data_IF_503230548149
#
_entry.id   IF_503230548149
#
_cell.length_a   1.000
_cell.length_b   1.000
_cell.length_c   1.000
_cell.angle_alpha   90.00
_cell.angle_beta   90.00
_cell.angle_gamma   90.00
#
_symmetry.space_group_name_H-M   'P 1'
#
loop_
_entity.id
_entity.type
_entity.pdbx_description
1 polymer ?
#
# COMPACT_ATOMS: atom_id res chain seq x y z
N UNK A 1 74.28 6.66 -12.57
CA UNK A 1 74.48 5.47 -12.04
C UNK A 1 72.66 4.86 -13.18
N UNK A 2 72.81 3.87 -13.83
CA UNK A 2 72.77 2.09 -13.45
C UNK A 2 71.51 2.30 -12.71
N UNK A 3 70.11 1.85 -13.25
CA UNK A 3 69.68 0.42 -13.68
C UNK A 3 69.33 -0.51 -12.32
N UNK A 4 68.61 -1.53 -11.96
CA UNK A 4 67.25 -2.23 -13.46
C UNK A 4 66.27 -2.51 -12.64
N UNK A 5 65.18 -3.04 -13.54
CA UNK A 5 64.75 -4.36 -14.19
C UNK A 5 64.65 -5.99 -13.24
N UNK A 6 63.84 -6.47 -13.41
CA UNK A 6 62.70 -6.95 -13.69
C UNK A 6 61.04 -7.42 -12.49
N UNK A 7 59.65 -7.73 -12.44
CA UNK A 7 59.43 -8.86 -13.55
C UNK A 7 60.04 -10.32 -13.07
N UNK A 8 59.38 -11.33 -12.80
CA UNK A 8 57.62 -11.68 -13.82
C UNK A 8 56.74 -13.00 -13.15
N UNK A 9 55.38 -13.16 -13.09
CA UNK A 9 54.86 -14.44 -14.12
C UNK A 9 55.63 -15.76 -13.78
N UNK A 10 54.72 -17.10 -14.03
CA UNK A 10 53.51 -17.38 -14.64
C UNK A 10 53.20 -18.66 -13.57
N UNK A 11 52.05 -19.12 -14.50
CA UNK A 11 51.18 -20.46 -14.32
C UNK A 11 51.91 -21.65 -15.16
N UNK A 12 51.64 -22.89 -14.78
CA UNK A 12 50.85 -23.87 -15.33
C UNK A 12 50.12 -24.89 -15.01
N UNK A 13 50.03 -25.87 -15.77
CA UNK A 13 48.68 -26.84 -15.50
C UNK A 13 49.30 -28.23 -15.09
N UNK A 14 48.64 -29.39 -15.00
CA UNK A 14 47.29 -30.03 -14.91
C UNK A 14 47.27 -31.42 -15.09
N UNK A 15 46.13 -32.34 -15.05
CA UNK A 15 45.31 -33.60 -15.77
C UNK A 15 45.06 -33.95 -14.48
N UNK A 16 44.14 -34.48 -14.26
CA UNK A 16 43.29 -35.68 -14.87
C UNK A 16 43.90 -36.93 -13.97
N UNK A 17 42.97 -37.98 -14.11
CA UNK A 17 41.42 -38.46 -15.22
C UNK A 17 41.60 -39.96 -13.95
N UNK A 18 39.58 -40.18 -13.91
CA UNK A 18 39.63 -41.45 -13.63
C UNK A 18 39.61 -42.38 -12.11
N UNK A 19 38.94 -42.57 -11.25
CA UNK A 19 37.38 -43.33 -11.87
C UNK A 19 37.14 -44.61 -11.15
N UNK A 20 35.82 -44.62 -9.79
CA UNK A 20 36.11 -46.18 -9.32
C UNK A 20 34.35 -46.70 -9.28
N UNK A 21 33.97 -47.66 -8.65
CA UNK A 21 32.53 -47.82 -8.31
C UNK A 21 32.75 -48.77 -7.49
N UNK A 22 32.36 -49.09 -6.42
CA UNK A 22 31.26 -50.27 -5.82
C UNK A 22 31.27 -49.76 -4.47
N UNK A 23 29.62 -50.16 -3.46
CA UNK A 23 29.19 -51.22 -3.41
C UNK A 23 29.48 -51.75 -2.40
N UNK A 24 27.98 -52.17 -1.36
CA UNK A 24 28.42 -53.01 -0.10
C UNK A 24 28.71 -51.85 1.18
N UNK A 25 27.79 -52.14 2.31
CA UNK A 25 27.37 -53.17 2.58
C UNK A 25 26.38 -52.92 4.12
N UNK A 26 25.77 -53.68 4.39
CA UNK A 26 24.77 -54.05 5.66
C UNK A 26 25.60 -54.11 7.23
N UNK A 27 24.67 -53.49 8.06
CA UNK A 27 24.84 -54.33 9.01
C UNK A 27 24.84 -53.59 10.90
N UNK A 28 24.45 -54.34 11.48
CA UNK A 28 25.01 -54.14 13.39
C UNK A 28 24.76 -52.43 13.89
N UNK A 29 23.50 -52.54 14.79
CA UNK A 29 23.31 -52.95 16.19
C UNK A 29 24.51 -53.96 17.43
N UNK A 30 24.23 -52.82 18.07
CA UNK A 30 24.96 -52.82 19.50
C UNK A 30 23.60 -52.57 20.47
N UNK A 31 23.00 -52.90 22.00
CA UNK A 31 23.57 -53.34 22.43
C UNK A 31 24.02 -51.90 23.74
N UNK A 32 23.31 -52.35 24.93
CA UNK A 32 22.46 -53.63 25.74
C UNK A 32 21.53 -52.46 26.88
N UNK A 33 20.60 -53.29 27.42
CA UNK A 33 19.78 -53.18 28.62
C UNK A 33 20.36 -52.65 30.11
N UNK A 34 20.12 -51.95 31.00
CA UNK A 34 19.52 -52.45 32.11
C UNK A 34 18.59 -52.62 32.89
N UNK A 35 18.06 -53.49 33.67
CA UNK A 35 17.13 -53.31 34.76
C UNK A 35 17.38 -53.11 36.17
N UNK A 36 16.69 -52.63 37.01
CA UNK A 36 15.34 -53.86 38.06
C UNK A 36 14.49 -52.80 38.51
N UNK A 37 12.86 -53.10 39.03
CA UNK A 37 13.11 -53.23 39.95
C UNK A 37 12.81 -52.49 41.31
N UNK A 38 11.59 -52.40 42.50
CA UNK A 38 10.25 -52.69 41.98
C UNK A 38 9.91 -52.42 43.73
N UNK A 39 7.91 -51.93 43.73
CA UNK A 39 7.50 -51.95 45.09
C UNK A 39 7.68 -51.16 46.20
N UNK A 40 6.69 -51.17 47.10
CA UNK A 40 5.01 -50.66 46.89
C UNK A 40 4.83 -50.07 48.43
N UNK A 41 3.25 -49.93 48.32
CA UNK A 41 2.71 -49.83 49.88
C UNK A 41 1.94 -48.49 50.36
N UNK A 42 0.82 -48.62 50.82
CA UNK A 42 0.50 -47.74 51.60
C UNK A 42 -0.66 -46.51 50.67
N UNK A 43 -1.82 -46.38 50.94
CA UNK A 43 -2.72 -46.78 51.52
C UNK A 43 -3.59 -46.18 52.85
N UNK A 44 -4.24 -44.72 52.51
CA UNK A 44 -4.96 -44.15 53.18
C UNK A 44 -6.43 -43.50 53.12
N UNK A 45 -7.47 -43.98 53.14
CA UNK A 45 -9.09 -42.96 52.78
C UNK A 45 -8.85 -41.78 54.08
N UNK A 46 -9.60 -41.08 53.92
CA UNK A 46 -10.67 -39.98 54.47
C UNK A 46 -11.70 -39.21 54.07
N UNK A 47 -12.50 -38.33 54.61
CA UNK A 47 -13.66 -38.13 53.92
C UNK A 47 -14.02 -36.35 54.20
N UNK A 48 -14.58 -35.34 53.48
CA UNK A 48 -15.18 -34.86 53.78
C UNK A 48 -15.03 -33.38 54.87
N UNK A 49 -15.07 -32.19 54.95
CA UNK A 49 -15.24 -30.97 55.68
C UNK A 49 -16.21 -29.76 55.33
N UNK A 50 -17.21 -30.07 54.85
CA UNK A 50 -18.19 -28.78 54.66
C UNK A 50 -18.26 -27.79 56.16
N UNK A 51 -18.15 -26.30 55.72
CA UNK A 51 -19.43 -25.60 56.19
C UNK A 51 -19.51 -24.37 55.46
N UNK A 52 -20.35 -23.59 55.43
CA UNK A 52 -21.08 -22.39 55.24
C UNK A 52 -20.79 -21.20 56.69
N UNK A 53 -20.87 -19.96 55.88
CA UNK A 53 -20.74 -18.91 57.05
C UNK A 53 -21.67 -17.37 55.79
N UNK A 54 -22.98 -17.46 56.16
CA UNK A 54 -23.88 -16.09 55.21
C UNK A 54 -24.13 -15.59 56.66
N UNK A 55 -23.96 -13.94 55.88
CA UNK A 55 -24.86 -12.95 56.19
C UNK A 55 -24.23 -11.75 55.36
N UNK A 56 -24.78 -10.53 54.85
CA UNK A 56 -26.36 -9.69 55.20
C UNK A 56 -26.31 -8.50 55.69
N UNK A 57 -26.20 -7.44 54.57
CA UNK A 57 -26.75 -6.31 54.82
C UNK A 57 -26.67 -5.37 55.98
N UNK A 58 -26.16 -3.94 55.39
CA UNK A 58 -27.25 -2.90 55.10
C UNK A 58 -27.21 -1.79 56.17
N UNK A 59 -27.24 -0.52 55.85
CA UNK A 59 -27.47 0.73 56.27
C UNK A 59 -26.14 1.42 57.55
N UNK A 60 -26.28 2.81 57.47
CA UNK A 60 -26.62 3.95 56.95
C UNK A 60 -25.78 5.04 57.05
N UNK A 61 -25.16 6.03 56.37
CA UNK A 61 -26.21 6.85 55.73
C UNK A 61 -25.47 8.57 56.34
N UNK A 62 -24.85 9.72 55.97
CA UNK A 62 -24.57 10.69 56.64
C UNK A 62 -22.95 11.44 55.60
N UNK A 63 -22.81 12.10 54.95
CA UNK A 63 -23.85 13.31 54.84
C UNK A 63 -23.06 14.74 55.09
N UNK A 64 -23.64 15.29 53.76
CA UNK A 64 -22.94 17.17 53.40
C UNK A 64 -21.83 17.36 52.62
N UNK A 65 -21.58 17.74 51.46
CA UNK A 65 -22.18 19.12 51.23
C UNK A 65 -22.10 19.86 50.42
N UNK A 66 -22.30 20.78 49.28
CA UNK A 66 -22.13 21.58 48.28
C UNK A 66 -21.46 23.05 48.56
N UNK A 67 -20.33 23.11 48.13
CA UNK A 67 -20.30 24.47 47.54
C UNK A 67 -18.95 24.53 46.66
N UNK A 68 -19.50 25.46 45.13
CA UNK A 68 -18.49 26.38 44.53
C UNK A 68 -18.54 27.70 44.89
N UNK A 69 -17.33 28.31 44.98
CA UNK A 69 -18.02 29.85 44.78
C UNK A 69 -16.53 30.36 44.48
N UNK A 70 -16.79 31.61 42.92
CA UNK A 70 -15.99 32.28 42.92
C UNK A 70 -15.92 33.44 43.88
N UNK A 71 -15.00 34.35 43.95
CA UNK A 71 -15.12 35.89 44.61
C UNK A 71 -14.38 36.83 44.15
N UNK A 72 -14.85 38.15 44.35
CA UNK A 72 -14.45 39.12 43.31
C UNK A 72 -13.23 40.26 43.93
N UNK A 73 -13.24 41.25 42.67
CA UNK A 73 -12.40 42.30 42.96
C UNK A 73 -12.42 43.19 44.46
N UNK A 74 -12.00 44.18 44.72
CA UNK A 74 -10.91 45.12 44.58
C UNK A 74 -9.96 44.95 45.68
N UNK A 75 -8.85 46.23 45.50
CA UNK A 75 -9.48 47.63 45.59
C UNK A 75 -7.54 48.17 45.62
N UNK A 76 -7.66 49.50 44.72
CA UNK A 76 -6.37 50.62 45.24
C UNK A 76 -5.20 50.14 44.83
N UNK A 77 -3.83 51.51 44.93
CA UNK A 77 -4.03 52.33 43.53
C UNK A 77 -2.96 53.36 43.79
N UNK A 78 -2.33 54.02 42.83
CA UNK A 78 -1.78 55.53 43.02
C UNK A 78 -0.02 55.23 42.36
N UNK A 79 0.12 56.17 42.19
CA UNK A 79 2.35 56.99 41.84
C UNK A 79 2.65 56.06 40.61
N UNK A 80 2.59 56.78 39.34
CA UNK A 80 2.51 57.78 38.75
C UNK A 80 3.80 58.70 37.57
N UNK A 81 2.88 59.01 36.53
CA UNK A 81 3.60 60.06 35.46
C UNK A 81 5.12 59.24 34.90
N UNK A 82 5.83 60.16 33.72
CA UNK A 82 4.75 61.18 32.98
C UNK A 82 5.54 61.28 31.55
N UNK A 83 4.78 62.28 30.34
CA UNK A 83 5.73 62.31 29.15
C UNK A 83 5.23 61.85 28.01
N UNK A 84 4.28 63.13 27.61
CA UNK A 84 4.11 63.06 25.97
C UNK A 84 3.70 63.79 25.76
N UNK A 85 4.03 65.21 24.15
CA UNK A 85 2.73 64.98 23.14
C UNK A 85 3.50 64.88 21.38
N UNK A 86 2.63 64.76 20.89
CA UNK A 86 1.89 64.71 19.70
C UNK A 86 1.27 64.10 18.27
N UNK A 87 0.27 63.82 18.54
CA UNK A 87 -0.84 64.53 17.46
C UNK A 87 -0.51 64.37 16.25
N UNK A 88 -1.41 64.56 14.65
CA UNK A 88 -2.97 63.61 14.89
C UNK A 88 -3.41 63.37 13.50
N UNK A 89 -3.87 62.80 13.00
CA UNK A 89 -6.05 62.62 13.06
C UNK A 89 -6.35 61.76 12.65
N UNK A 90 -7.75 61.09 12.85
CA UNK A 90 -8.79 61.54 13.41
C UNK A 90 -9.71 61.63 12.56
N UNK A 91 -11.03 60.32 12.57
CA UNK A 91 -12.62 60.05 12.69
C UNK A 91 -12.68 58.59 12.91
N UNK A 92 -13.88 58.29 13.81
CA UNK A 92 -15.23 58.48 13.79
C UNK A 92 -16.20 58.74 12.63
N UNK A 93 -17.83 58.46 12.84
CA UNK A 93 -18.39 57.61 13.79
C UNK A 93 -19.64 57.03 13.22
N UNK A 94 -20.29 55.86 13.81
CA UNK A 94 -21.47 55.57 13.05
C UNK A 94 -22.33 54.02 13.61
N UNK A 95 -22.64 54.02 14.80
CA UNK A 95 -23.86 52.61 15.78
C UNK A 95 -24.90 52.99 15.03
N UNK A 96 -26.21 52.27 14.82
CA UNK A 96 -27.81 51.99 15.26
C UNK A 96 -27.36 50.49 15.58
N UNK A 97 -29.26 50.12 16.36
CA UNK A 97 -29.36 48.66 16.54
C UNK A 97 -30.78 48.77 16.40
N UNK A 98 -31.79 48.11 16.32
CA UNK A 98 -32.52 47.22 16.59
C UNK A 98 -34.07 46.48 16.09
N UNK A 99 -34.47 45.51 16.75
CA UNK A 99 -35.52 45.25 16.22
C UNK A 99 -36.36 44.74 14.73
N UNK A 100 -36.72 43.74 14.34
CA UNK A 100 -37.60 42.32 15.23
C UNK A 100 -38.90 42.17 15.80
N UNK A 101 -39.89 41.01 15.30
CA UNK A 101 -40.65 40.31 16.47
C UNK A 101 -41.38 39.61 15.04
N UNK A 102 -42.07 38.48 16.01
CA UNK A 102 -42.52 37.02 15.31
C UNK A 102 -43.95 37.46 14.68
N UNK A 103 -44.22 36.71 14.01
CA UNK A 103 -45.87 35.95 14.03
C UNK A 103 -46.68 34.97 12.96
N UNK A 104 -46.58 33.52 13.33
CA UNK A 104 -47.74 32.41 12.98
C UNK A 104 -48.35 32.92 11.94
N UNK A 105 -48.74 31.84 10.73
CA UNK A 105 -49.91 30.40 11.02
C UNK A 105 -50.61 31.05 9.88
N UNK A 106 -50.90 29.16 9.66
CA UNK A 106 -51.99 29.08 8.92
C UNK A 106 -52.60 28.73 7.11
N UNK A 107 -53.52 28.20 6.52
CA UNK A 107 -53.49 27.54 5.68
C UNK A 107 -54.80 27.96 4.50
N UNK A 108 -54.70 28.63 3.54
CA UNK A 108 -55.64 27.63 2.76
C UNK A 108 -55.51 27.77 1.40
N UNK A 109 -55.23 26.89 0.12
CA UNK A 109 -55.90 26.44 -1.21
C UNK A 109 -55.37 27.46 -2.31
N UNK A 110 -55.09 27.00 -3.48
CA UNK A 110 -54.83 27.19 -5.14
C UNK A 110 -54.40 28.57 -5.78
N UNK A 111 -54.12 28.22 -6.93
CA UNK A 111 -54.10 27.11 -7.94
C UNK A 111 -53.21 27.55 -8.84
N UNK A 112 -53.13 26.40 -10.04
CA UNK A 112 -52.68 26.44 -11.75
C UNK A 112 -51.36 26.86 -11.66
N UNK A 113 -50.54 26.04 -12.24
CA UNK A 113 -49.60 26.04 -13.28
C UNK A 113 -48.11 26.90 -12.83
N UNK A 114 -46.90 27.20 -13.77
CA UNK A 114 -46.58 26.34 -14.59
C UNK A 114 -44.98 25.38 -14.96
N UNK A 115 -44.42 24.43 -15.60
CA UNK A 115 -42.99 24.83 -15.64
C UNK A 115 -42.45 23.46 -14.73
N UNK A 116 -41.27 22.98 -15.44
CA UNK A 116 -41.24 21.59 -15.95
C UNK A 116 -40.00 20.69 -15.17
N UNK A 117 -40.74 19.41 -15.43
CA UNK A 117 -39.32 18.10 -15.02
C UNK A 117 -38.66 17.69 -15.87
N UNK A 118 -37.41 17.81 -15.39
CA UNK A 118 -35.97 16.99 -16.10
C UNK A 118 -36.21 15.08 -15.73
N UNK A 119 -35.82 14.23 -17.07
CA UNK A 119 -35.83 13.00 -17.57
C UNK A 119 -35.10 11.88 -16.16
N UNK A 120 -36.12 11.47 -15.84
CA UNK A 120 -35.11 10.26 -15.54
C UNK A 120 -34.99 9.16 -16.46
N UNK A 121 -33.73 8.32 -17.01
CA UNK A 121 -33.44 7.26 -17.79
C UNK A 121 -34.06 5.55 -17.66
N UNK A 122 -34.98 5.20 -17.81
CA UNK A 122 -35.10 4.18 -17.93
C UNK A 122 -34.34 3.13 -18.59
N UNK A 123 -33.83 1.77 -18.17
CA UNK A 123 -32.79 0.58 -18.76
C UNK A 123 -33.46 -0.11 -19.82
N UNK A 124 -32.33 -0.15 -20.87
CA UNK A 124 -32.34 -0.63 -22.09
C UNK A 124 -33.00 -2.17 -21.73
N UNK A 125 -33.86 -2.61 -22.93
CA UNK A 125 -34.26 -4.32 -22.51
C UNK A 125 -33.42 -5.10 -22.82
N UNK A 126 -33.13 -6.57 -22.21
CA UNK A 126 -32.59 -7.49 -22.42
C UNK A 126 -33.59 -8.66 -23.17
N UNK A 127 -33.23 -8.94 -24.58
CA UNK A 127 -33.40 -9.50 -25.82
C UNK A 127 -32.97 -11.17 -25.17
N UNK A 128 -33.49 -12.24 -24.95
CA UNK A 128 -33.11 -13.56 -25.32
C UNK A 128 -34.05 -13.87 -26.25
N UNK A 129 -33.07 -14.39 -27.73
CA UNK A 129 -33.83 -15.28 -28.79
C UNK A 129 -32.56 -16.92 -28.72
N UNK A 130 -33.87 -17.55 -29.13
CA UNK A 130 -32.99 -18.93 -29.16
C UNK A 130 -33.89 -19.61 -30.53
N UNK A 131 -33.77 -19.98 -31.09
CA UNK A 131 -34.11 -20.64 -32.68
C UNK A 131 -33.46 -22.30 -33.03
N UNK A 132 -33.97 -22.69 -33.83
CA UNK A 132 -33.51 -24.03 -34.43
C UNK A 132 -32.73 -23.95 -35.42
N UNK A 133 -32.12 -24.79 -35.62
CA UNK A 133 -31.37 -25.24 -37.28
C UNK A 133 -32.50 -24.55 -38.54
N UNK A 134 -31.68 -24.28 -39.13
CA UNK A 134 -32.12 -25.37 -41.21
C UNK A 134 -30.70 -25.12 -41.93
N UNK A 135 -30.55 -26.03 -42.92
CA UNK A 135 -29.27 -26.25 -44.25
C UNK A 135 -29.66 -25.56 -45.35
N UNK A 136 -28.62 -24.65 -45.44
CA UNK A 136 -28.44 -24.54 -46.74
C UNK A 136 -27.08 -23.86 -47.55
N UNK A 137 -27.12 -24.00 -48.79
CA UNK A 137 -25.39 -24.52 -49.60
C UNK A 137 -24.79 -23.46 -49.80
N UNK A 138 -23.50 -23.99 -50.15
CA UNK A 138 -22.75 -22.73 -51.18
C UNK A 138 -22.29 -21.62 -50.93
N UNK A 139 -20.53 -21.99 -50.94
CA UNK A 139 -19.57 -21.12 -51.79
C UNK A 139 -19.82 -19.65 -51.04
N UNK A 140 -18.24 -19.28 -51.16
CA UNK A 140 -16.66 -19.53 -50.79
C UNK A 140 -16.25 -18.87 -50.05
N UNK A 141 -15.17 -19.11 -49.39
CA UNK A 141 -13.94 -18.43 -48.28
C UNK A 141 -13.50 -17.25 -48.20
N UNK A 142 -14.11 -15.99 -48.19
CA UNK A 142 -13.44 -14.64 -48.09
C UNK A 142 -12.32 -14.70 -46.95
N UNK A 143 -10.81 -14.81 -47.15
CA UNK A 143 -9.79 -14.92 -46.52
C UNK A 143 -10.14 -13.22 -45.81
N UNK A 144 -10.21 -13.55 -44.74
CA UNK A 144 -10.14 -12.14 -43.88
C UNK A 144 -9.15 -11.78 -42.95
N UNK A 145 -7.62 -11.16 -44.02
CA UNK A 145 -6.64 -10.73 -43.08
C UNK A 145 -6.84 -9.48 -42.18
N UNK A 146 -6.65 -10.66 -40.96
CA UNK A 146 -6.42 -10.01 -39.65
C UNK A 146 -5.64 -8.87 -39.50
N UNK A 147 -5.91 -7.46 -40.06
CA UNK A 147 -4.56 -6.64 -40.44
C UNK A 147 -4.27 -6.11 -38.77
N UNK A 148 -3.07 -6.85 -38.24
CA UNK A 148 -2.89 -6.97 -36.88
C UNK A 148 -2.69 -5.04 -36.72
N UNK A 149 -2.45 -4.88 -35.60
CA UNK A 149 -2.73 -3.08 -35.74
C UNK A 149 -1.42 -2.79 -35.03
N UNK A 150 -1.00 -2.04 -36.13
CA UNK A 150 0.26 -1.16 -36.35
C UNK A 150 0.62 -0.53 -35.22
N UNK A 151 1.85 -0.90 -34.79
CA UNK A 151 2.86 -0.55 -34.20
C UNK A 151 2.64 1.00 -34.20
N UNK A 152 1.89 1.86 -33.60
CA UNK A 152 2.40 3.40 -33.25
C UNK A 152 3.44 3.21 -32.78
N UNK A 153 4.36 3.83 -33.42
CA UNK A 153 5.77 4.50 -32.93
C UNK A 153 5.36 5.81 -32.54
N UNK A 154 5.36 6.05 -31.43
CA UNK A 154 4.99 7.54 -30.56
C UNK A 154 6.40 8.26 -30.81
N UNK A 155 5.71 9.28 -31.70
CA UNK A 155 7.03 10.27 -31.99
C UNK A 155 7.86 11.25 -30.72
N UNK A 156 7.68 10.74 -29.93
CA UNK A 156 9.00 11.01 -28.94
C UNK A 156 10.52 10.43 -29.08
N UNK A 157 11.36 11.42 -28.91
CA UNK A 157 12.54 11.05 -29.44
C UNK A 157 13.71 9.68 -28.48
N UNK A 158 14.51 9.30 -28.92
CA UNK A 158 14.82 7.72 -27.96
C UNK A 158 15.69 8.58 -27.04
N UNK A 159 15.41 8.63 -26.03
CA UNK A 159 16.14 9.18 -24.82
C UNK A 159 16.76 7.61 -23.64
N UNK A 160 17.37 8.04 -22.83
CA UNK A 160 18.92 7.06 -22.00
C UNK A 160 17.70 7.57 -20.88
N UNK A 161 17.04 6.49 -20.20
CA UNK A 161 16.40 6.43 -18.84
C UNK A 161 17.22 5.59 -17.84
N UNK A 162 17.63 6.09 -16.73
CA UNK A 162 17.56 5.69 -15.80
C UNK A 162 16.72 4.58 -15.04
N UNK A 163 17.27 3.51 -14.41
CA UNK A 163 16.25 2.66 -13.59
C UNK A 163 16.83 2.17 -12.54
N UNK A 164 15.87 2.23 -11.19
CA UNK A 164 16.88 1.87 -10.01
C UNK A 164 15.96 1.20 -9.01
N UNK A 165 16.54 0.24 -9.09
CA UNK A 165 15.28 -1.38 -8.50
C UNK A 165 14.69 -2.06 -9.41
N UNK A 166 15.27 -3.16 -9.61
CA UNK A 166 14.77 -4.26 -10.41
C UNK A 166 13.95 -5.00 -10.14
N UNK A 167 13.48 -5.65 -9.17
CA UNK A 167 12.98 -6.08 -8.54
C UNK A 167 10.87 -6.71 -9.14
N UNK A 168 10.22 -6.98 -8.42
CA UNK A 168 8.74 -7.74 -8.92
C UNK A 168 7.69 -6.30 -9.61
N UNK A 169 8.16 -5.09 -8.95
CA UNK A 169 7.52 -3.83 -9.96
C UNK A 169 8.48 -3.54 -11.10
N UNK A 170 9.37 -3.22 -10.28
CA UNK A 170 10.34 -2.25 -11.57
C UNK A 170 10.91 -3.89 -12.71
N UNK A 171 11.03 -4.65 -12.58
CA UNK A 171 11.06 -5.74 -14.08
C UNK A 171 10.25 -5.35 -14.94
N UNK A 172 8.83 -5.42 -14.86
CA UNK A 172 8.36 -5.49 -15.98
C UNK A 172 8.32 -3.90 -16.39
N UNK A 173 7.92 -2.96 -15.49
CA UNK A 173 7.66 -1.54 -15.49
C UNK A 173 9.49 -0.98 -16.36
N UNK A 174 10.64 -1.41 -16.40
CA UNK A 174 11.76 -0.88 -16.89
C UNK A 174 11.71 -1.84 -18.38
N UNK A 175 11.08 -2.92 -17.95
CA UNK A 175 10.57 -3.74 -19.34
C UNK A 175 10.03 -2.86 -20.52
N UNK A 176 8.88 -2.28 -20.31
CA UNK A 176 8.00 -1.72 -21.08
C UNK A 176 9.06 -0.37 -21.88
N UNK A 177 9.81 0.31 -21.22
CA UNK A 177 10.43 1.25 -21.42
C UNK A 177 11.03 1.02 -22.59
N UNK A 178 11.91 -0.40 -22.38
CA UNK A 178 12.85 -0.98 -23.30
C UNK A 178 12.08 -1.43 -24.92
N UNK A 179 10.79 -1.80 -24.37
CA UNK A 179 10.10 -2.01 -25.32
C UNK A 179 9.59 -0.95 -26.67
N UNK A 180 9.29 0.39 -25.62
CA UNK A 180 8.99 1.85 -26.38
C UNK A 180 10.08 1.71 -27.25
N UNK A 181 11.29 1.49 -26.90
CA UNK A 181 12.47 2.23 -27.13
C UNK A 181 13.47 3.02 -27.04
N UNK A 182 13.42 3.35 -25.69
CA UNK A 182 14.13 4.07 -24.36
C UNK A 182 15.41 3.07 -24.61
N UNK A 183 16.27 3.59 -24.43
CA UNK A 183 17.70 3.09 -24.18
C UNK A 183 18.12 3.23 -22.25
N UNK A 184 18.12 2.44 -21.33
CA UNK A 184 17.94 2.01 -20.29
C UNK A 184 19.41 1.80 -19.63
N UNK A 185 19.58 2.37 -18.54
CA UNK A 185 21.13 2.40 -17.60
C UNK A 185 20.39 1.56 -16.02
N UNK A 186 20.48 0.52 -16.16
CA UNK A 186 19.69 -0.26 -14.89
C UNK A 186 20.86 -0.54 -13.69
N UNK A 187 20.30 -0.60 -12.44
CA UNK A 187 21.25 -0.74 -11.36
C UNK A 187 19.74 -1.14 -10.19
N UNK A 188 20.66 -1.88 -9.34
CA UNK A 188 19.90 -2.98 -8.16
C UNK A 188 20.62 -3.24 -7.19
N UNK A 189 20.40 -3.54 -5.68
CA UNK A 189 21.39 -4.68 -4.69
C UNK A 189 21.37 -5.70 -5.24
N UNK A 190 21.00 -6.20 -5.99
CA UNK A 190 21.34 -7.69 -6.83
C UNK A 190 21.09 -7.77 -8.11
N UNK A 191 22.43 -8.20 -8.92
CA UNK A 191 22.52 -7.84 -10.53
C UNK A 191 21.52 -8.82 -11.13
N UNK A 192 21.17 -10.04 -10.61
CA UNK A 192 20.54 -11.41 -10.72
C UNK A 192 18.91 -10.75 -11.10
N UNK A 193 18.44 -9.76 -10.19
CA UNK A 193 17.18 -9.03 -10.62
C UNK A 193 16.69 -8.41 -12.13
N UNK A 194 18.09 -7.95 -12.10
CA UNK A 194 17.90 -7.10 -13.20
C UNK A 194 18.23 -7.77 -14.80
N UNK A 195 18.98 -9.15 -14.61
CA UNK A 195 19.38 -10.04 -15.78
C UNK A 195 18.42 -10.29 -17.02
N UNK A 196 17.14 -10.28 -16.71
CA UNK A 196 16.02 -10.33 -17.62
C UNK A 196 15.84 -8.96 -18.18
N UNK A 197 16.44 -7.65 -17.43
CA UNK A 197 16.27 -6.31 -18.16
C UNK A 197 17.64 -6.67 -19.44
N UNK A 198 19.10 -6.70 -19.30
CA UNK A 198 20.19 -6.68 -19.55
C UNK A 198 20.30 -7.64 -20.61
N UNK A 199 19.44 -8.60 -20.91
CA UNK A 199 19.02 -10.09 -21.68
C UNK A 199 18.59 -9.31 -22.92
N UNK A 200 17.76 -8.28 -22.65
CA UNK A 200 17.04 -7.25 -23.50
C UNK A 200 17.51 -5.92 -23.98
N UNK A 201 19.19 -5.96 -24.04
CA UNK A 201 19.58 -4.87 -24.03
C UNK A 201 19.89 -3.78 -23.04
N UNK A 202 19.11 -3.88 -22.14
CA UNK A 202 19.13 -2.40 -20.88
C UNK A 202 20.94 -3.09 -20.03
N UNK A 203 21.66 -1.50 -20.23
CA UNK A 203 23.33 -1.70 -19.78
C UNK A 203 22.99 -1.61 -18.23
N UNK A 204 24.04 -2.55 -17.10
CA UNK A 204 24.11 -2.20 -16.00
C UNK A 204 24.53 -0.85 -15.57
N UNK A 205 24.52 -0.58 -14.46
CA UNK A 205 25.30 0.34 -13.65
C UNK A 205 25.40 0.29 -12.60
N UNK A 206 26.79 0.01 -12.10
CA UNK A 206 27.38 -0.63 -10.97
C UNK A 206 26.87 -0.02 -9.42
N UNK A 207 26.73 1.58 -9.23
CA UNK A 207 26.22 2.67 -8.54
C UNK A 207 24.63 3.25 -8.68
N UNK A 208 24.29 3.78 -7.70
CA UNK A 208 23.15 4.72 -8.77
C UNK A 208 23.59 5.60 -8.77
N UNK A 209 24.92 6.46 -8.40
CA UNK A 209 25.55 7.76 -9.03
C UNK A 209 26.13 7.30 -10.70
N UNK A 210 26.39 6.28 -10.68
CA UNK A 210 26.91 5.86 -12.26
C UNK A 210 25.36 6.16 -13.42
N UNK A 211 24.36 5.61 -12.71
CA UNK A 211 22.92 5.56 -13.26
C UNK A 211 22.84 7.35 -13.61
N UNK A 212 23.24 8.36 -12.85
CA UNK A 212 22.57 9.31 -13.29
C UNK A 212 24.05 10.41 -13.90
N UNK A 213 25.17 10.12 -13.87
CA UNK A 213 25.92 10.50 -14.73
C UNK A 213 25.69 9.82 -16.31
N UNK A 214 24.80 8.97 -16.69
CA UNK A 214 24.52 8.40 -17.70
C UNK A 214 23.18 8.36 -18.22
N UNK A 215 22.31 9.33 -17.26
CA UNK A 215 20.60 9.57 -17.75
C UNK A 215 20.14 10.48 -16.94
N UNK A 216 19.91 11.56 -17.46
CA UNK A 216 19.37 12.80 -17.03
C UNK A 216 17.66 12.46 -16.44
N UNK A 217 16.68 12.19 -17.04
CA UNK A 217 15.75 10.74 -16.27
C UNK A 217 15.98 9.58 -15.89
N UNK A 218 15.70 10.05 -14.40
CA UNK A 218 15.97 8.91 -13.42
C UNK A 218 14.50 7.92 -12.85
N UNK A 219 14.76 6.94 -12.68
CA UNK A 219 13.14 5.99 -11.75
C UNK A 219 13.72 5.67 -11.18
N UNK A 220 12.81 5.84 -9.47
CA UNK A 220 13.25 4.68 -8.89
C UNK A 220 11.82 3.87 -8.32
N UNK A 221 12.26 2.65 -8.03
CA UNK A 221 11.37 1.78 -7.12
C UNK A 221 11.37 0.57 -6.61
N UNK A 222 12.01 1.35 -5.38
CA UNK A 222 12.27 0.43 -4.08
C UNK A 222 11.68 -0.52 -2.85
N UNK A 223 12.30 -0.76 -1.29
CA UNK A 223 11.02 -0.82 -1.06
C UNK A 223 10.76 -0.17 -0.23
N UNK A 224 11.36 0.93 0.21
CA UNK A 224 10.87 1.86 1.18
C UNK A 224 11.53 3.25 1.65
N UNK A 225 11.48 4.57 1.89
CA UNK A 225 12.33 5.63 2.34
C UNK A 225 13.85 5.08 2.44
N UNK A 226 13.71 4.13 3.80
CA UNK A 226 14.66 3.79 3.34
C UNK A 226 16.00 3.83 2.55
N UNK A 227 15.90 2.96 1.67
CA UNK A 227 16.41 3.06 0.12
C UNK A 227 16.86 3.86 -0.13
N UNK A 228 15.69 4.93 -0.33
CA UNK A 228 15.66 5.93 -0.90
C UNK A 228 17.16 7.05 -0.49
N UNK A 229 16.86 7.29 0.85
CA UNK A 229 17.50 7.60 1.75
C UNK A 229 18.75 7.60 1.82
N UNK A 230 19.13 6.28 1.05
CA UNK A 230 20.53 5.78 0.70
C UNK A 230 21.29 6.07 -0.78
N UNK A 231 19.68 6.35 -1.41
CA UNK A 231 19.87 6.39 -2.82
C UNK A 231 20.36 7.80 -3.08
N UNK A 232 19.11 8.55 -2.81
CA UNK A 232 18.97 10.28 -3.09
C UNK A 232 20.88 10.81 -3.20
N UNK A 233 20.99 10.62 -1.75
CA UNK A 233 22.80 11.06 -1.61
C UNK A 233 23.87 10.52 -2.36
N UNK A 234 23.74 9.37 -3.34
CA UNK A 234 24.75 8.87 -4.08
C UNK A 234 24.24 9.07 -5.48
N UNK A 235 22.77 9.88 -5.46
CA UNK A 235 22.89 10.68 -6.82
C UNK A 235 23.47 11.84 -7.10
N UNK A 236 23.37 12.51 -5.83
CA UNK A 236 23.45 13.95 -5.68
C UNK A 236 24.90 14.70 -6.45
N UNK A 237 26.21 14.38 -5.86
CA UNK A 237 27.19 14.63 -7.17
C UNK A 237 27.17 14.66 -8.45
N UNK A 238 26.01 14.13 -9.07
CA UNK A 238 26.17 13.50 -10.57
C UNK A 238 24.60 14.33 -11.32
N UNK A 239 23.68 14.74 -10.31
CA UNK A 239 22.54 15.91 -10.63
C UNK A 239 22.82 17.02 -10.87
N UNK A 240 22.20 17.70 -11.61
CA UNK A 240 22.57 19.30 -12.10
C UNK A 240 21.06 19.69 -13.19
N UNK A 241 20.81 20.97 -13.54
CA UNK A 241 19.88 21.19 -14.68
C UNK A 241 19.62 20.12 -15.52
N UNK A 242 18.67 19.86 -16.15
CA UNK A 242 18.17 18.84 -16.92
C UNK A 242 17.72 17.70 -16.12
N UNK A 243 18.34 16.87 -15.22
CA UNK A 243 17.64 16.33 -14.31
C UNK A 243 16.74 16.24 -13.64
N UNK A 244 16.02 14.86 -13.59
CA UNK A 244 14.10 14.66 -13.40
C UNK A 244 14.42 13.36 -12.75
N UNK A 245 14.45 13.34 -11.02
CA UNK A 245 14.50 12.13 -10.61
C UNK A 245 12.65 11.90 -10.63
N UNK A 246 11.58 10.85 -10.46
CA UNK A 246 10.82 9.79 -10.87
C UNK A 246 10.87 8.60 -9.33
N UNK A 247 10.38 9.21 -8.37
CA UNK A 247 10.21 8.09 -7.18
C UNK A 247 9.03 7.35 -7.19
N UNK A 248 8.75 5.84 -7.30
CA UNK A 248 7.64 5.43 -7.98
C UNK A 248 7.48 4.20 -6.68
N UNK A 249 8.60 4.20 -5.74
CA UNK A 249 8.43 3.99 -4.36
C UNK A 249 7.19 4.05 -3.11
N UNK A 250 6.72 3.21 -2.48
CA UNK A 250 5.92 3.61 -0.97
C UNK A 250 6.39 4.48 -0.19
N UNK A 251 7.01 5.58 -0.28
CA UNK A 251 7.27 6.27 0.88
C UNK A 251 7.00 6.70 1.64
N UNK A 252 7.18 7.48 2.88
CA UNK A 252 6.84 8.64 3.95
C UNK A 252 6.85 10.00 3.32
N UNK A 253 6.07 10.73 3.05
CA UNK A 253 5.79 12.03 2.41
C UNK A 253 6.90 12.92 3.21
N UNK A 254 7.34 13.01 4.44
CA UNK A 254 8.02 13.98 5.07
C UNK A 254 9.63 13.54 4.98
N UNK A 255 9.92 12.86 4.29
CA UNK A 255 11.31 12.11 4.00
C UNK A 255 11.21 12.51 2.61
N UNK A 256 10.17 12.03 1.73
CA UNK A 256 10.13 13.05 0.45
C UNK A 256 10.49 14.36 -0.09
N UNK A 257 9.39 15.01 1.26
CA UNK A 257 10.29 16.46 1.13
C UNK A 257 11.10 17.17 1.79
N UNK A 258 11.52 16.13 2.49
CA UNK A 258 13.44 16.22 2.72
C UNK A 258 14.17 15.97 1.36
N UNK A 259 14.18 15.16 0.67
CA UNK A 259 14.94 14.63 -0.21
C UNK A 259 14.96 15.60 -1.22
N UNK A 260 13.67 15.68 -1.58
CA UNK A 260 13.42 16.68 -3.33
C UNK A 260 14.21 17.90 -2.22
N UNK A 261 14.42 18.71 -1.74
CA UNK A 261 15.58 19.95 -1.15
C UNK A 261 16.65 19.30 -1.63
N UNK A 262 17.29 18.61 -1.11
CA UNK A 262 18.51 17.64 -1.57
C UNK A 262 18.92 17.81 -3.10
N UNK A 263 17.99 17.11 -3.76
CA UNK A 263 18.06 17.07 -5.27
C UNK A 263 17.67 18.88 -5.98
N UNK A 264 16.93 19.74 -5.37
CA UNK A 264 16.58 21.32 -5.62
C UNK A 264 17.96 21.83 -5.55
N UNK A 265 18.55 21.70 -4.62
CA UNK A 265 19.93 22.40 -4.04
C UNK A 265 20.74 21.92 -5.40
N UNK A 266 20.83 20.73 -5.90
CA UNK A 266 21.29 20.53 -7.43
C UNK A 266 20.70 21.45 -8.55
N UNK A 267 19.90 22.05 -8.60
CA UNK A 267 19.00 22.74 -9.81
C UNK A 267 18.46 21.44 -10.61
N UNK A 268 18.75 20.17 -10.23
CA UNK A 268 17.76 18.98 -10.60
C UNK A 268 16.21 19.05 -10.14
N UNK A 269 15.44 18.38 -10.87
CA UNK A 269 13.47 18.26 -10.47
C UNK A 269 13.56 16.92 -9.41
N UNK A 270 12.44 16.82 -9.02
CA UNK A 270 12.11 15.68 -8.46
C UNK A 270 10.31 15.44 -8.25
N UNK A 271 9.84 14.27 -8.79
CA UNK A 271 8.54 13.82 -8.53
C UNK A 271 8.30 13.01 -7.16
N UNK A 272 7.59 12.67 -7.23
CA UNK A 272 6.72 11.17 -6.05
C UNK A 272 5.56 10.52 -7.04
N UNK A 273 5.65 9.65 -7.49
CA UNK A 273 4.67 9.22 -8.67
C UNK A 273 4.39 7.49 -8.11
N UNK A 274 3.74 7.47 -7.27
CA UNK A 274 3.58 5.80 -6.11
C UNK A 274 2.93 5.11 -7.31
N UNK A 275 2.68 3.99 -7.17
CA UNK A 275 1.88 2.87 -8.48
C UNK A 275 0.89 2.33 -7.28
N UNK A 276 -0.46 2.30 -8.12
CA UNK A 276 -1.43 1.07 -7.56
C UNK A 276 -1.80 0.22 -8.68
N UNK A 277 -2.09 -1.36 -8.56
CA UNK A 277 -2.30 -2.07 -9.23
C UNK A 277 -1.63 -3.48 -8.94
N UNK A 278 -0.57 -3.27 -8.47
CA UNK A 278 0.27 -4.46 -8.43
C UNK A 278 1.25 -5.14 -9.40
N UNK A 279 1.32 -5.98 -9.22
CA UNK A 279 2.88 -6.21 -10.26
C UNK A 279 2.00 -7.14 -11.56
N UNK A 280 0.88 -7.63 -11.87
CA UNK A 280 -0.30 -7.60 -12.68
C UNK A 280 -0.67 -6.58 -13.43
N UNK A 281 -0.49 -5.23 -12.66
CA UNK A 281 -1.18 -4.27 -13.64
C UNK A 281 0.49 -3.35 -14.06
N UNK A 282 1.70 -3.63 -13.11
CA UNK A 282 2.53 -3.72 -13.73
C UNK A 282 3.08 -4.39 -15.26
N UNK A 283 2.75 -5.78 -15.10
CA UNK A 283 3.51 -6.34 -16.71
C UNK A 283 1.81 -5.89 -17.56
N UNK A 284 1.59 -5.33 -17.42
CA UNK A 284 -0.10 -4.94 -18.39
C UNK A 284 0.02 -3.61 -18.97
N UNK A 285 1.29 -2.71 -17.90
CA UNK A 285 1.52 -1.08 -18.44
C UNK A 285 -0.26 -0.43 -17.81
N UNK A 286 -0.97 -1.23 -16.76
CA UNK A 286 -2.15 -0.57 -16.45
C UNK A 286 -1.99 -0.11 -14.93
N UNK A 287 -1.02 0.42 -14.54
CA UNK A 287 -1.06 1.06 -13.41
C UNK A 287 -1.86 2.39 -12.80
N UNK A 288 -2.25 2.31 -12.06
CA UNK A 288 -2.52 3.95 -11.66
C UNK A 288 -1.16 4.47 -10.84
N UNK A 289 -1.05 5.58 -11.18
CA UNK A 289 0.15 6.51 -11.41
C UNK A 289 -0.63 8.00 -10.46
N UNK A 290 0.30 8.03 -8.73
CA UNK A 290 -0.39 9.27 -8.26
C UNK A 290 1.13 10.22 -7.99
N UNK A 291 1.14 11.28 -8.98
CA UNK A 291 2.10 11.91 -8.92
C UNK A 291 1.88 13.50 -7.84
N UNK A 292 2.59 13.75 -7.11
CA UNK A 292 2.80 15.02 -6.71
C UNK A 292 4.41 15.52 -7.15
N UNK A 293 4.09 17.23 -6.86
CA UNK A 293 5.45 17.81 -7.91
C UNK A 293 4.86 18.52 -8.73
N UNK A 294 5.70 19.72 -9.39
CA UNK A 294 5.46 20.76 -9.78
C UNK A 294 4.71 19.78 -11.52
N UNK A 295 3.84 20.94 -11.97
CA UNK A 295 3.08 20.43 -13.10
C UNK A 295 3.48 20.20 -14.77
N UNK A 296 5.00 21.12 -14.59
CA UNK A 296 5.42 21.10 -15.67
C UNK A 296 6.80 20.04 -15.76
N UNK A 297 7.00 19.73 -14.89
CA UNK A 297 8.36 18.43 -14.42
C UNK A 297 7.13 17.47 -14.72
N UNK A 298 6.02 16.88 -14.59
CA UNK A 298 4.89 16.14 -14.53
C UNK A 298 4.77 16.31 -16.06
N UNK A 299 4.28 17.02 -17.00
CA UNK A 299 4.17 17.05 -18.11
C UNK A 299 5.79 16.11 -18.81
N UNK A 300 6.32 16.94 -18.48
CA UNK A 300 7.38 16.43 -18.92
C UNK A 300 8.28 14.79 -18.72
N UNK A 301 7.07 14.45 -17.67
CA UNK A 301 7.42 13.10 -17.28
C UNK A 301 5.93 12.19 -17.85
N UNK A 302 5.14 13.13 -18.25
CA UNK A 302 3.78 12.13 -18.54
C UNK A 302 3.85 10.92 -19.67
N UNK A 303 5.23 11.47 -20.62
CA UNK A 303 5.39 10.43 -22.25
C UNK A 303 5.61 8.97 -21.28
N UNK A 304 6.81 8.88 -20.59
CA UNK A 304 7.14 8.16 -20.07
C UNK A 304 6.59 7.10 -18.80
N UNK A 305 5.61 7.80 -18.25
CA UNK A 305 4.41 7.29 -17.57
C UNK A 305 3.95 6.92 -18.21
N UNK A 306 3.17 6.95 -19.23
CA UNK A 306 2.42 6.67 -19.87
C UNK A 306 2.77 5.28 -20.66
N UNK A 307 4.08 4.96 -20.74
CA UNK A 307 4.59 3.19 -20.94
C UNK A 307 4.16 2.53 -19.96
N UNK A 308 3.66 2.76 -18.68
CA UNK A 308 3.77 1.96 -17.48
C UNK A 308 2.25 2.00 -16.98
N UNK A 309 1.42 3.11 -16.80
CA UNK A 309 0.01 3.47 -16.37
C UNK A 309 -0.51 3.96 -17.05
N UNK A 310 -1.74 3.25 -17.07
CA UNK A 310 -3.22 3.49 -17.67
C UNK A 310 -4.06 4.59 -17.08
N UNK A 311 -3.53 5.22 -15.60
CA UNK A 311 -4.41 6.81 -15.68
C UNK A 311 -3.19 7.41 -14.68
N UNK A 312 -2.94 8.50 -14.72
CA UNK A 312 -1.88 9.51 -14.56
C UNK A 312 -2.54 10.73 -13.49
N UNK A 313 -2.34 10.99 -12.44
CA UNK A 313 -3.30 11.87 -11.17
C UNK A 313 -1.97 12.54 -11.15
N UNK A 314 -2.21 14.17 -10.85
CA UNK A 314 -1.71 14.95 -10.42
C UNK A 314 -2.57 15.17 -9.01
N UNK A 315 -1.72 14.82 -8.12
CA UNK A 315 -2.79 15.15 -6.91
C UNK A 315 -1.77 16.41 -5.99
N UNK A 316 -1.25 16.89 -6.18
CA UNK A 316 -0.51 18.01 -5.68
C UNK A 316 1.26 18.60 -5.89
N UNK A 317 1.18 19.44 -4.98
CA UNK A 317 2.86 19.36 -4.72
C UNK A 317 3.66 18.14 -4.38
N UNK A 318 5.04 17.92 -4.08
CA UNK A 318 6.16 17.22 -3.83
C UNK A 318 5.48 16.41 -2.35
N UNK A 319 5.25 15.03 -2.48
CA UNK A 319 5.05 14.46 -1.16
C UNK A 319 3.57 14.45 -0.99
N UNK A 320 2.80 14.51 -2.02
CA UNK A 320 1.35 14.55 -2.12
C UNK A 320 1.17 13.20 -2.51
N UNK A 321 1.67 12.71 -3.70
CA UNK A 321 1.88 11.18 -4.73
C UNK A 321 2.03 10.16 -3.79
N UNK A 322 2.81 10.54 -2.36
CA UNK A 322 3.44 9.32 -1.66
C UNK A 322 1.78 9.43 -0.64
N UNK A 323 1.22 10.87 0.14
CA UNK A 323 0.46 10.74 0.51
C UNK A 323 -1.05 10.36 0.38
N UNK A 324 -0.88 10.26 -0.96
CA UNK A 324 -2.11 9.45 -1.70
C UNK A 324 -2.05 8.46 -1.40
N UNK A 325 -1.19 7.52 -1.82
CA UNK A 325 -0.78 6.19 -2.04
C UNK A 325 -0.98 5.55 -0.59
N UNK A 326 -0.38 6.19 0.57
CA UNK A 326 -0.63 6.09 2.38
C UNK A 326 -1.97 5.51 2.32
N UNK A 327 -3.07 6.75 1.67
CA UNK A 327 -4.21 6.84 1.96
C UNK A 327 -5.02 5.54 1.12
N UNK A 328 -4.90 5.61 -0.42
CA UNK A 328 -5.07 4.22 -0.98
C UNK A 328 -4.64 3.02 -0.17
N UNK A 329 -3.64 2.75 0.74
CA UNK A 329 -3.23 1.64 0.63
C UNK A 329 -3.98 1.08 2.09
N UNK A 330 -4.55 1.89 2.98
CA UNK A 330 -4.96 1.95 4.68
C UNK A 330 -5.93 2.13 4.12
N UNK A 331 -6.68 2.37 2.87
CA UNK A 331 -7.86 1.75 2.52
C UNK A 331 -8.74 0.38 1.91
N UNK A 332 -7.38 -0.15 1.11
CA UNK A 332 -7.41 -1.18 0.58
C UNK A 332 -7.42 -2.31 2.17
N UNK A 333 -6.02 -2.10 3.19
CA UNK A 333 -6.32 -2.97 4.35
C UNK A 333 -7.56 -3.00 4.94
N UNK A 334 -8.08 -1.65 5.42
CA UNK A 334 -9.07 -2.26 5.84
C UNK A 334 -10.77 -2.52 5.21
N UNK A 335 -10.68 -2.45 4.04
CA UNK A 335 -12.19 -2.67 2.90
C UNK A 335 -11.29 -4.59 3.13
N UNK A 336 -9.87 -4.97 3.04
CA UNK A 336 -9.68 -6.29 3.25
C UNK A 336 -10.11 -6.87 4.62
N UNK A 337 -9.89 -6.37 5.86
CA UNK A 337 -10.01 -7.05 7.22
C UNK A 337 -11.17 -6.79 7.60
N UNK A 338 -12.60 -5.83 7.04
CA UNK A 338 -14.28 -5.77 6.97
C UNK A 338 -14.92 -6.73 6.17
N UNK A 339 -13.83 -6.82 4.99
CA UNK A 339 -14.61 -8.27 4.13
C UNK A 339 -14.51 -9.59 4.65
N UNK A 340 -13.09 -9.82 5.13
CA UNK A 340 -12.64 -11.07 6.37
C UNK A 340 -13.38 -10.90 7.41
N UNK A 341 -13.81 -10.03 8.50
CA UNK A 341 -14.59 -10.03 9.43
C UNK A 341 -16.27 -10.45 8.80
N UNK A 342 -16.88 -10.00 7.93
CA UNK A 342 -18.06 -9.78 7.20
C UNK A 342 -18.34 -11.25 6.13
N UNK A 343 -16.90 -12.28 6.06
CA UNK A 343 -17.17 -13.60 5.47
C UNK A 343 -17.48 -14.49 6.75
N UNK A 344 -16.45 -14.01 7.61
CA UNK A 344 -16.40 -15.07 8.82
C UNK A 344 -18.29 -15.11 9.62
N UNK A 345 -18.76 -13.76 9.73
CA UNK A 345 -20.24 -13.84 9.59
C UNK A 345 -21.19 -14.27 8.97
N UNK A 346 -20.94 -14.58 7.32
CA UNK A 346 -21.72 -14.92 6.28
C UNK A 346 -21.51 -16.51 6.38
N UNK A 347 -20.20 -17.05 6.74
CA UNK A 347 -19.53 -18.48 6.95
C UNK A 347 -21.27 -18.73 8.32
N UNK A 348 -21.27 -18.38 8.85
CA UNK A 348 -21.69 -18.61 10.75
C UNK A 348 -23.62 -18.82 10.66
N UNK A 349 -23.74 -17.45 9.35
CA UNK A 349 -25.22 -17.69 8.88
C UNK A 349 -25.32 -18.60 7.95
N UNK A 350 -24.44 -19.45 7.93
CA UNK A 350 -24.74 -20.58 6.43
C UNK A 350 -24.45 -20.42 4.97
N UNK A 351 -24.00 -19.10 4.90
CA UNK A 351 -23.31 -18.74 3.43
C UNK A 351 -22.66 -18.79 2.71
N UNK A 352 -22.62 -19.85 1.76
CA UNK A 352 -21.42 -19.75 1.08
C UNK A 352 -20.44 -18.77 0.95
N UNK A 353 -18.92 -18.80 1.31
CA UNK A 353 -18.19 -17.52 1.65
C UNK A 353 -17.77 -17.12 0.06
N UNK A 354 -17.55 -18.23 -0.88
CA UNK A 354 -17.18 -17.74 -2.47
C UNK A 354 -18.95 -17.01 -2.70
N UNK A 355 -19.92 -17.95 -2.92
CA UNK A 355 -21.31 -16.95 -3.12
C UNK A 355 -21.69 -15.83 -2.31
N UNK A 356 -21.17 -15.15 -0.89
CA UNK A 356 -21.33 -14.21 -0.37
C UNK A 356 -20.51 -12.68 -1.06
N UNK A 357 -18.86 -13.84 -1.87
CA UNK A 357 -18.30 -12.58 -2.14
C UNK A 357 -18.41 -12.14 -3.70
N UNK A 358 -18.88 -13.16 -4.64
CA UNK A 358 -20.18 -12.84 -5.48
C UNK A 358 -21.33 -11.87 -5.27
N UNK A 359 -21.89 -11.97 -4.24
CA UNK A 359 -23.05 -10.83 -3.88
C UNK A 359 -22.62 -9.36 -3.45
N UNK A 360 -21.54 -9.45 -3.01
CA UNK A 360 -20.98 -8.42 -2.56
C UNK A 360 -20.24 -7.90 -3.38
N UNK A 361 -19.77 -8.42 -4.88
CA UNK A 361 -18.82 -7.72 -6.09
C UNK A 361 -19.59 -7.05 -6.70
N UNK A 362 -21.01 -7.41 -6.62
CA UNK A 362 -21.59 -6.47 -7.36
C UNK A 362 -22.75 -5.53 -6.83
N UNK A 363 -22.74 -5.68 -5.72
CA UNK A 363 -23.32 -5.00 -4.53
C UNK A 363 -22.98 -3.53 -3.91
N UNK A 364 -23.45 -2.74 -3.38
CA UNK A 364 -22.78 -1.55 -2.44
C UNK A 364 -21.83 -1.75 -1.27
N UNK A 365 -21.80 -3.22 -1.26
CA UNK A 365 -20.47 -3.70 0.03
C UNK A 365 -19.15 -3.66 -1.12
N UNK A 366 -19.08 -4.01 -2.42
CA UNK A 366 -18.01 -3.79 -3.64
C UNK A 366 -16.85 -3.12 -2.75
N UNK A 367 -15.55 -4.04 -3.23
CA UNK A 367 -14.19 -3.09 -2.90
C UNK A 367 -12.95 -4.18 -3.62
N UNK A 368 -11.66 -3.38 -3.49
CA UNK A 368 -10.99 -4.50 -4.19
C UNK A 368 -10.33 -5.47 -3.10
N UNK A 369 -11.08 -5.83 -2.17
CA UNK A 369 -10.87 -7.00 -1.33
C UNK A 369 -12.28 -7.60 -2.06
N UNK A 370 -13.11 -7.76 -2.46
CA UNK A 370 -14.11 -8.51 -2.80
C UNK A 370 -14.40 -9.11 -4.09
N UNK A 371 -13.98 -8.10 -5.03
CA UNK A 371 -13.57 -7.83 -6.39
C UNK A 371 -12.79 -8.38 -7.12
N UNK A 372 -11.64 -8.64 -6.73
CA UNK A 372 -10.02 -9.10 -6.88
C UNK A 372 -9.20 -9.88 -5.63
N UNK A 373 -9.04 -9.29 -4.36
CA UNK A 373 -8.50 -10.38 -3.64
C UNK A 373 -8.81 -11.48 -3.37
N UNK A 374 -10.18 -11.80 -2.90
CA UNK A 374 -10.67 -12.88 -2.05
C UNK A 374 -10.82 -13.83 -3.51
N UNK A 375 -11.56 -13.55 -4.58
CA UNK A 375 -12.16 -14.17 -5.94
C UNK A 375 -10.38 -15.07 -6.40
N UNK A 376 -9.11 -14.13 -6.46
CA UNK A 376 -8.03 -15.14 -7.38
C UNK A 376 -6.88 -15.20 -6.32
N UNK A 377 -7.21 -14.46 -5.19
CA UNK A 377 -6.45 -15.49 -4.25
C UNK A 377 -6.48 -16.19 -2.87
N UNK A 378 -7.46 -15.52 -2.50
CA UNK A 378 -7.54 -15.90 -0.74
C UNK A 378 -8.70 -17.45 -1.18
N UNK A 379 -10.22 -17.45 -2.05
CA UNK A 379 -10.98 -18.33 -2.52
C UNK A 379 -10.36 -19.41 -2.28
N UNK A 380 -9.21 -19.39 -3.72
CA UNK A 380 -8.41 -20.83 -4.27
C UNK A 380 -7.71 -20.88 -3.06
N UNK A 381 -7.05 -20.65 -2.16
CA UNK A 381 -6.47 -20.61 -0.35
C UNK A 381 -4.54 -20.32 -1.20
N UNK A 382 -4.14 -19.58 -2.45
CA UNK A 382 -3.29 -19.45 -3.21
C UNK A 382 -2.08 -18.43 -2.05
N UNK A 383 -2.91 -17.34 -1.34
CA UNK A 383 -2.12 -16.01 -0.66
C UNK A 383 -1.56 -15.49 -1.08
N UNK A 384 -1.36 -15.35 -2.56
CA UNK A 384 0.08 -14.76 -3.07
C UNK A 384 -0.23 -13.69 -3.91
N UNK A 385 -0.61 -12.85 -3.58
CA UNK A 385 -0.90 -11.66 -4.34
C UNK A 385 0.06 -10.44 -4.98
N UNK A 386 1.01 -11.16 -4.12
CA UNK A 386 2.61 -10.29 -4.69
C UNK A 386 2.98 -8.98 -3.95
N UNK A 387 2.41 -9.16 -3.17
CA UNK A 387 2.77 -7.66 -2.16
C UNK A 387 2.60 -8.53 -0.39
N UNK A 388 4.11 -8.04 -0.10
CA UNK A 388 4.58 -8.99 1.44
C UNK A 388 3.99 -8.34 2.32
N UNK A 389 3.30 -9.20 3.41
CA UNK A 389 2.90 -8.48 4.79
C UNK A 389 3.69 -7.26 5.52
N UNK A 390 5.34 -7.31 5.29
CA UNK A 390 6.09 -5.87 5.68
C UNK A 390 5.62 -4.81 5.31
N UNK A 391 5.66 -4.69 3.74
CA UNK A 391 5.09 -3.30 2.84
C UNK A 391 3.88 -2.59 3.04
N UNK A 392 3.27 -3.71 3.47
CA UNK A 392 1.53 -3.34 4.06
C UNK A 392 1.60 -2.69 5.09
N UNK A 393 2.47 -3.49 6.31
CA UNK A 393 2.49 -2.72 7.47
C UNK A 393 3.82 -1.54 7.58
N UNK A 394 4.12 -1.95 6.61
CA UNK A 394 5.10 -0.09 6.75
C UNK A 394 4.17 0.80 6.20
N UNK A 395 3.55 0.32 5.13
CA UNK A 395 2.45 1.80 4.51
C UNK A 395 1.28 1.99 5.62
N UNK A 396 1.24 1.19 6.05
CA UNK A 396 0.39 1.36 7.36
C UNK A 396 0.39 2.14 8.24
N UNK A 397 1.97 2.27 8.32
CA UNK A 397 2.60 3.14 9.93
C UNK A 397 2.94 4.06 9.82
N UNK A 398 3.26 4.09 8.10
CA UNK A 398 3.11 5.72 7.11
C UNK A 398 2.11 6.25 7.91
N UNK A 399 0.63 5.84 7.27
CA UNK A 399 -0.98 6.51 7.06
C UNK A 399 -0.43 6.88 8.76
N UNK A 400 -0.56 6.17 9.94
CA UNK A 400 0.08 6.74 11.19
C UNK A 400 0.37 7.53 11.32
N UNK A 401 1.42 7.86 10.91
CA UNK A 401 2.29 8.92 10.91
C UNK A 401 1.78 10.66 9.98
N UNK A 402 1.11 9.88 8.89
CA UNK A 402 1.09 11.37 8.28
C UNK A 402 -1.19 11.62 8.69
N UNK A 403 -1.37 10.86 9.88
CA UNK A 403 -2.35 11.48 10.54
C UNK A 403 -2.19 12.23 11.49
N UNK A 404 -1.18 12.06 12.23
CA UNK A 404 -0.14 12.77 13.10
C UNK A 404 0.52 13.94 12.76
N UNK A 405 0.66 14.08 11.62
CA UNK A 405 1.21 15.24 10.85
C UNK A 405 -0.14 16.14 10.45
N UNK A 406 -1.09 15.73 9.99
CA UNK A 406 -1.76 16.35 9.99
C UNK A 406 -3.48 16.66 10.87
N UNK A 407 -3.16 15.73 12.10
CA UNK A 407 -4.28 16.19 13.39
C UNK A 407 -5.31 15.63 13.19
N UNK A 408 -4.96 14.13 12.71
CA UNK A 408 -6.23 13.76 12.34
C UNK A 408 -6.51 12.13 13.29
N UNK A 409 -7.28 11.91 13.89
CA UNK A 409 -7.71 10.58 14.67
C UNK A 409 -8.43 9.71 13.81
N UNK A 410 -7.36 8.25 13.50
CA UNK A 410 -8.48 7.41 12.77
C UNK A 410 -8.97 6.43 13.41
N UNK A 411 -10.47 6.69 13.58
CA UNK A 411 -11.20 5.62 14.11
C UNK A 411 -11.33 4.42 13.63
N UNK A 412 -11.86 3.73 12.15
CA UNK A 412 -12.23 2.87 11.45
C UNK A 412 -10.09 2.33 11.27
N UNK A 413 -9.27 2.87 10.40
CA UNK A 413 -8.25 2.76 9.91
C UNK A 413 -7.27 2.15 11.03
N UNK A 414 -7.98 2.62 11.80
CA UNK A 414 -6.78 2.16 13.36
C UNK A 414 -7.15 0.71 13.42
N UNK A 415 -8.13 0.16 13.30
CA UNK A 415 -8.27 -1.00 13.68
C UNK A 415 -7.71 -2.05 12.51
N UNK A 416 -7.57 -1.84 11.12
CA UNK A 416 -6.96 -2.30 10.02
C UNK A 416 -5.26 -2.38 10.75
N UNK A 417 -4.95 -1.15 11.02
CA UNK A 417 -3.38 -1.03 11.36
C UNK A 417 -2.86 -2.01 12.45
N UNK A 418 -3.82 -2.40 13.48
CA UNK A 418 -3.50 -2.75 14.39
C UNK A 418 -3.74 -4.81 13.80
N UNK A 419 -4.47 -5.38 13.01
CA UNK A 419 -4.55 -6.49 12.67
C UNK A 419 -2.95 -6.60 11.69
N UNK A 420 -2.68 -5.63 10.85
CA UNK A 420 -1.26 -5.80 10.12
C UNK A 420 -0.04 -6.19 11.30
N UNK A 421 -0.20 -4.69 12.74
CA UNK A 421 0.87 -5.10 13.07
C UNK A 421 0.69 -6.23 13.93
N UNK A 422 -0.18 -6.91 14.80
CA UNK A 422 -0.34 -8.21 15.00
C UNK A 422 0.28 -9.37 14.19
N UNK A 423 -0.05 -9.41 12.58
CA UNK A 423 0.81 -9.71 11.60
C UNK A 423 2.15 -10.23 11.77
N UNK A 424 2.58 -9.25 11.65
CA UNK A 424 4.19 -8.73 12.00
C UNK A 424 4.69 -8.68 12.99
N UNK A 425 4.38 -9.50 14.02
CA UNK A 425 4.31 -9.92 15.48
C UNK A 425 4.09 -11.92 15.45
N UNK A 426 3.47 -12.40 14.42
CA UNK A 426 3.29 -13.35 14.07
C UNK A 426 4.02 -14.35 13.07
N UNK A 427 3.31 -15.33 12.94
CA UNK A 427 3.87 -16.28 11.79
C UNK A 427 3.78 -15.64 10.29
N UNK A 428 3.19 -14.56 10.11
CA UNK A 428 2.68 -13.84 9.02
C UNK A 428 3.31 -13.07 8.06
N UNK A 429 4.82 -12.61 9.31
CA UNK A 429 5.41 -11.51 8.99
C UNK A 429 5.86 -11.81 7.58
N UNK A 430 6.76 -12.15 7.07
CA UNK A 430 7.08 -13.15 5.99
C UNK A 430 6.18 -12.95 4.54
N UNK A 431 4.92 -13.45 5.22
CA UNK A 431 3.98 -13.72 4.26
C UNK A 431 3.19 -12.81 3.35
N UNK A 432 2.24 -12.76 2.25
CA UNK A 432 1.50 -11.85 1.60
C UNK A 432 0.66 -11.41 3.08
N UNK A 433 0.25 -10.02 2.20
CA UNK A 433 -0.74 -9.42 3.05
C UNK A 433 -1.66 -9.54 2.91
N UNK A 434 -2.10 -10.22 1.90
CA UNK A 434 -3.82 -10.94 2.23
C UNK A 434 -4.01 -12.00 2.74
N UNK A 435 -2.55 -12.53 3.63
CA UNK A 435 -2.82 -13.70 5.15
C UNK A 435 -3.50 -13.00 6.74
N UNK A 436 -3.44 -11.95 6.61
CA UNK A 436 -3.75 -11.54 7.53
C UNK A 436 -5.10 -11.61 7.64
N UNK A 437 -6.20 -12.08 6.80
CA UNK A 437 -7.31 -12.46 7.06
C UNK A 437 -7.26 -13.94 7.83
N UNK A 438 -5.94 -14.57 8.16
CA UNK A 438 -6.13 -15.49 8.72
C UNK A 438 -6.36 -15.54 10.30
N UNK A 439 -5.43 -14.50 10.88
CA UNK A 439 -5.71 -13.78 11.68
C UNK A 439 -7.04 -13.70 12.13
N UNK A 440 -7.74 -13.27 11.66
CA UNK A 440 -9.30 -13.06 11.41
C UNK A 440 -10.35 -13.96 11.31
N UNK A 441 -9.31 -15.31 11.68
CA UNK A 441 -10.82 -16.42 11.66
C UNK A 441 -11.15 -16.47 10.09
N UNK A 442 -10.79 -16.25 9.10
CA UNK A 442 -10.72 -16.13 7.51
C UNK A 442 -9.63 -17.37 6.78
N UNK A 443 -10.44 -18.77 6.68
CA UNK A 443 -9.26 -19.71 6.08
C UNK A 443 -9.26 -20.39 7.16
N UNK A 444 -9.51 -21.09 8.54
CA UNK A 444 -9.15 -21.58 9.56
C UNK A 444 -10.30 -22.43 9.36
N UNK A 445 -10.36 -23.67 9.17
CA UNK A 445 -10.97 -25.06 9.07
C UNK A 445 -11.80 -25.28 10.87
N UNK A 446 -12.84 -24.86 10.93
CA UNK A 446 -13.51 -25.10 12.26
C UNK A 446 -13.40 -26.77 12.24
N UNK A 447 -13.05 -26.76 13.34
CA UNK A 447 -12.86 -29.13 13.63
C UNK A 447 -14.36 -29.03 14.22
N UNK A 448 -15.24 -29.67 13.39
CA UNK A 448 -16.69 -29.87 13.93
C UNK A 448 -16.94 -30.31 14.86
N UNK A 449 -17.06 -29.40 16.07
CA UNK A 449 -17.79 -30.12 17.65
C UNK A 449 -19.04 -30.97 17.49
N UNK A 450 -19.20 -32.35 17.01
CA UNK A 450 -20.03 -32.95 17.20
C UNK A 450 -19.87 -34.22 16.73
N UNK A 451 -18.41 -34.26 15.81
CA UNK A 451 -18.03 -35.74 15.48
C UNK A 451 -18.00 -37.12 16.38
N UNK A 452 -18.92 -37.70 16.88
CA UNK A 452 -18.98 -38.70 17.18
C UNK A 452 -18.32 -40.13 16.77
N UNK A 453 -17.68 -40.98 17.25
CA UNK A 453 -17.07 -41.90 16.16
C UNK A 453 -18.28 -42.86 15.92
#
# INVERSE_FOLDING_TARGET
MRSQVDLTLAEDRGRARRGGRDRGGRGHAHARRDQARERAAGGGRRRLGRKHGERRRSRRAGGLGHRVHAADRAELARRGGAGVPGRARGSRVGERRHAGLDRDRDHERGDESAHPAPSAHAPLPYTASGTRASAGRGAPAARSMIRRPARRRGGGDAMTIGFIGTGRMGRPMAGHLLAAGHALVVHDLRKEAAAPLLARGAAWAETPGEVARRAETIITIVPSSREMEAIVPALLPWLGPGHLLIDMTSADPSSTRRLAKEVEARGARMLDAPVSGGVGGAERATLTIMVGGDAADLERARPILALMGRHIFHVGGIGTGHAMKLVNNVLSAACLTATAEALVVARRAGIDPARAVEILSVSTGRSDATMRKFPEFILPGGFNSGFAMALMAKDLRGFARLCAEVGYEPAVTAAAIRWFERAMEGPLAEGDHVEVVKLIGFGEAESRPGGRP
#
